data_IF_874985444908
#
_entry.id   IF_874985444908
#
_cell.length_a   1.000
_cell.length_b   1.000
_cell.length_c   1.000
_cell.angle_alpha   90.00
_cell.angle_beta   90.00
_cell.angle_gamma   90.00
#
_symmetry.space_group_name_H-M   'P 1'
#
loop_
_entity.id
_entity.type
_entity.pdbx_description
1 polymer ?
#
# COMPACT_ATOMS: atom_id res chain seq x y z
N UNK A 1 21.68 58.71 29.18
CA UNK A 1 22.26 59.03 28.22
C UNK A 1 21.60 58.24 26.83
N UNK A 2 21.12 58.94 26.37
CA UNK A 2 20.10 58.77 25.29
C UNK A 2 20.79 58.79 23.78
N UNK A 3 21.09 57.76 23.65
CA UNK A 3 21.99 57.46 22.53
C UNK A 3 21.09 57.37 21.02
N UNK A 4 21.26 58.61 20.15
CA UNK A 4 20.45 58.90 19.56
C UNK A 4 20.37 57.92 18.40
N UNK A 5 19.69 56.82 17.90
CA UNK A 5 20.23 55.95 17.22
C UNK A 5 19.70 56.50 15.56
N UNK A 6 21.28 56.50 14.80
CA UNK A 6 21.07 56.74 13.57
C UNK A 6 19.94 55.58 12.59
N UNK A 7 19.80 56.79 11.39
CA UNK A 7 19.21 55.78 10.78
C UNK A 7 19.12 54.77 10.12
N UNK A 8 20.44 54.35 10.09
CA UNK A 8 21.49 53.16 9.62
C UNK A 8 21.08 51.91 10.00
N UNK A 9 20.82 52.10 11.97
CA UNK A 9 20.64 51.06 12.96
C UNK A 9 19.42 50.84 12.89
N UNK A 10 18.53 51.43 12.49
CA UNK A 10 17.11 50.94 12.51
C UNK A 10 17.41 50.19 10.80
N UNK A 11 17.64 50.64 10.21
CA UNK A 11 17.99 49.56 8.70
C UNK A 11 18.46 48.64 9.22
N UNK A 12 18.97 48.24 9.76
CA UNK A 12 20.04 47.29 10.32
C UNK A 12 19.42 46.03 11.25
N UNK A 13 18.31 46.64 11.78
CA UNK A 13 17.70 46.23 12.46
C UNK A 13 16.35 45.27 12.40
N UNK A 14 15.87 46.08 11.03
CA UNK A 14 14.91 45.84 10.27
C UNK A 14 15.59 44.44 9.62
N UNK A 15 16.33 44.45 8.93
CA UNK A 15 17.62 43.51 8.33
C UNK A 15 17.46 42.71 9.53
N UNK A 16 17.68 42.49 10.54
CA UNK A 16 18.06 40.79 11.64
C UNK A 16 16.53 40.49 11.64
N UNK A 17 15.71 41.79 11.85
CA UNK A 17 13.97 41.00 12.37
C UNK A 17 13.54 40.04 10.94
N UNK A 18 13.69 40.78 10.02
CA UNK A 18 13.32 40.76 8.43
C UNK A 18 14.42 39.06 7.93
N UNK A 19 15.34 39.30 7.82
CA UNK A 19 15.98 37.84 7.60
C UNK A 19 15.92 36.57 8.63
N UNK A 20 15.73 37.11 9.75
CA UNK A 20 15.39 35.75 10.85
C UNK A 20 14.06 35.33 10.84
N UNK A 21 13.54 35.59 10.33
CA UNK A 21 11.59 35.39 9.99
C UNK A 21 11.55 34.81 8.64
N UNK A 22 12.21 35.29 7.81
CA UNK A 22 12.56 34.79 6.11
C UNK A 22 13.44 33.64 5.81
N UNK A 23 14.34 33.59 6.61
CA UNK A 23 15.37 32.70 7.16
C UNK A 23 14.32 31.43 7.50
N UNK A 24 14.06 31.46 8.63
CA UNK A 24 13.21 30.53 9.54
C UNK A 24 12.00 29.64 8.76
N UNK A 25 11.30 30.84 7.51
CA UNK A 25 10.58 30.20 6.28
C UNK A 25 11.44 29.49 5.59
N UNK A 26 11.86 30.45 4.56
CA UNK A 26 12.90 29.55 3.33
C UNK A 26 13.40 28.18 4.52
N UNK A 27 14.27 27.84 5.31
CA UNK A 27 14.67 26.94 6.27
C UNK A 27 13.31 25.48 6.20
N UNK A 28 11.95 26.01 6.67
CA UNK A 28 11.09 25.25 6.63
C UNK A 28 10.78 25.18 5.17
N UNK A 29 10.37 25.50 4.86
CA UNK A 29 10.62 25.29 3.04
C UNK A 29 10.88 24.25 2.55
N UNK A 30 11.87 24.38 2.32
CA UNK A 30 13.23 23.14 2.25
C UNK A 30 12.70 21.95 2.98
N UNK A 31 12.89 22.27 4.21
CA UNK A 31 13.05 20.84 5.03
C UNK A 31 11.88 20.23 4.81
N UNK A 32 10.81 20.67 4.33
CA UNK A 32 9.25 19.97 4.33
C UNK A 32 9.18 19.44 3.05
N UNK A 33 10.14 19.99 1.66
CA UNK A 33 10.26 19.48 0.28
C UNK A 33 11.14 18.34 0.30
N UNK A 34 11.77 18.38 1.38
CA UNK A 34 12.95 17.06 1.47
C UNK A 34 12.31 15.83 1.95
N UNK A 35 11.65 16.32 2.76
CA UNK A 35 11.13 15.07 4.02
C UNK A 35 10.00 14.67 3.04
N UNK A 36 8.79 15.72 2.51
CA UNK A 36 7.86 14.83 1.77
C UNK A 36 8.69 14.07 0.30
N UNK A 37 9.63 14.27 -0.29
CA UNK A 37 10.69 13.96 -1.47
C UNK A 37 10.61 12.57 -0.85
N UNK A 38 11.31 12.26 0.28
CA UNK A 38 11.70 10.82 1.05
C UNK A 38 10.42 10.31 1.19
N UNK A 39 9.65 10.48 2.07
CA UNK A 39 8.68 9.72 2.03
C UNK A 39 7.89 9.26 0.74
N UNK A 40 7.57 10.21 -0.25
CA UNK A 40 7.20 9.96 -1.35
C UNK A 40 7.80 8.66 -1.68
N UNK A 41 9.20 8.42 -1.82
CA UNK A 41 10.40 7.44 -2.24
C UNK A 41 9.91 6.11 -1.33
N UNK A 42 10.07 6.42 0.30
CA UNK A 42 9.55 5.03 0.96
C UNK A 42 8.22 4.83 0.75
N UNK A 43 7.09 5.68 0.21
CA UNK A 43 5.77 4.89 0.15
C UNK A 43 5.76 4.00 -1.55
N UNK A 44 6.60 4.63 -2.50
CA UNK A 44 7.44 4.00 -3.74
C UNK A 44 7.54 2.47 -3.27
N UNK A 45 8.13 2.60 -2.75
CA UNK A 45 9.19 1.30 -2.58
C UNK A 45 8.60 -0.05 -1.77
N UNK A 46 7.85 0.50 -0.82
CA UNK A 46 6.45 -0.40 0.18
C UNK A 46 5.70 -0.43 -1.10
N UNK A 47 4.68 -0.05 -2.06
CA UNK A 47 3.59 -0.16 -3.05
C UNK A 47 4.51 -1.59 -3.53
N UNK A 48 5.71 -0.99 -3.89
CA UNK A 48 6.62 -2.15 -5.48
C UNK A 48 6.20 -3.76 -4.59
N UNK A 49 6.70 -3.61 -3.22
CA UNK A 49 6.39 -4.69 -2.19
C UNK A 49 5.78 -5.61 -1.98
N UNK A 50 4.23 -4.64 -1.37
CA UNK A 50 2.87 -4.81 -1.89
C UNK A 50 2.50 -5.66 -2.86
N UNK A 51 2.43 -4.87 -4.26
CA UNK A 51 2.64 -5.44 -5.66
C UNK A 51 3.18 -7.24 -5.66
N UNK A 52 4.53 -7.23 -5.60
CA UNK A 52 5.26 -8.46 -5.16
C UNK A 52 4.37 -9.50 -4.46
N UNK A 53 3.79 -9.17 -3.42
CA UNK A 53 3.42 -9.91 -2.42
C UNK A 53 1.96 -10.20 -3.24
N UNK A 54 1.51 -9.49 -3.58
CA UNK A 54 -0.28 -9.83 -3.96
C UNK A 54 0.11 -10.52 -5.40
N UNK A 55 1.00 -10.49 -6.13
CA UNK A 55 1.94 -10.92 -7.19
C UNK A 55 1.67 -12.76 -6.95
N UNK A 56 2.72 -12.63 -5.77
CA UNK A 56 2.60 -14.07 -5.35
C UNK A 56 1.15 -14.67 -4.72
N UNK A 57 0.32 -13.73 -3.63
CA UNK A 57 -0.60 -14.42 -3.70
C UNK A 57 -1.83 -14.79 -4.25
N UNK A 58 -1.85 -14.26 -5.61
CA UNK A 58 -2.10 -14.26 -7.23
C UNK A 58 -2.07 -15.43 -7.46
N UNK A 59 -0.92 -15.79 -8.00
CA UNK A 59 -0.07 -17.28 -8.60
C UNK A 59 -0.51 -18.12 -7.56
N UNK A 60 -0.51 -18.30 -6.42
CA UNK A 60 -0.85 -19.24 -5.18
C UNK A 60 -2.11 -19.85 -5.38
N UNK A 61 -3.19 -18.66 -5.37
CA UNK A 61 -4.26 -19.14 -5.95
C UNK A 61 -5.07 -19.45 -7.33
N UNK A 62 -4.18 -19.01 -8.48
CA UNK A 62 -4.00 -19.48 -10.03
C UNK A 62 -3.92 -21.06 -9.76
N UNK A 63 -3.07 -21.67 -9.12
CA UNK A 63 -2.59 -22.62 -8.79
C UNK A 63 -3.97 -23.72 -8.16
N UNK A 64 -4.17 -23.13 -6.87
CA UNK A 64 -5.08 -23.80 -6.37
C UNK A 64 -6.54 -23.90 -6.87
N UNK A 65 -6.86 -22.89 -8.13
CA UNK A 65 -7.82 -22.65 -8.50
C UNK A 65 -8.14 -23.95 -9.88
N UNK A 66 -6.41 -23.85 -10.27
CA UNK A 66 -6.41 -25.07 -11.09
C UNK A 66 -6.48 -26.54 -10.75
N UNK A 67 -6.13 -26.98 -9.18
CA UNK A 67 -6.64 -28.29 -8.65
C UNK A 67 -8.04 -28.53 -8.68
N UNK A 68 -8.78 -27.15 -7.80
CA UNK A 68 -10.14 -27.19 -7.54
C UNK A 68 -11.23 -27.82 -9.39
N UNK A 69 -10.57 -26.74 -10.34
CA UNK A 69 -10.98 -27.22 -11.63
C UNK A 69 -11.07 -28.76 -11.77
N UNK A 70 -9.63 -29.44 -12.04
CA UNK A 70 -9.24 -30.67 -12.02
C UNK A 70 -10.15 -31.66 -11.46
N UNK A 71 -10.09 -31.52 -9.72
CA UNK A 71 -11.51 -32.11 -8.95
C UNK A 71 -12.68 -31.78 -9.19
N UNK A 72 -13.32 -31.01 -9.76
CA UNK A 72 -14.66 -30.57 -10.25
C UNK A 72 -14.59 -31.29 -11.55
N UNK A 73 -13.95 -31.56 -12.60
CA UNK A 73 -13.78 -31.96 -13.65
C UNK A 73 -14.26 -33.63 -13.50
N UNK A 74 -12.75 -33.63 -12.79
CA UNK A 74 -13.08 -35.53 -12.29
C UNK A 74 -13.99 -36.05 -12.01
N UNK A 75 -14.96 -35.17 -10.86
CA UNK A 75 -16.20 -35.20 -10.30
C UNK A 75 -17.08 -35.24 -11.33
N UNK A 76 -17.50 -34.34 -12.16
CA UNK A 76 -18.19 -34.07 -13.25
C UNK A 76 -18.34 -35.35 -14.44
N UNK A 77 -17.17 -35.86 -14.28
CA UNK A 77 -17.24 -37.20 -14.96
C UNK A 77 -17.55 -38.26 -14.53
N UNK A 78 -17.11 -38.48 -13.19
CA UNK A 78 -17.59 -39.46 -11.95
C UNK A 78 -19.35 -40.10 -12.21
N UNK A 79 -19.82 -38.66 -12.44
CA UNK A 79 -21.40 -38.17 -12.06
C UNK A 79 -21.99 -38.72 -13.11
N UNK A 80 -21.66 -38.79 -14.11
CA UNK A 80 -22.17 -38.91 -15.59
C UNK A 80 -22.67 -40.55 -15.80
N UNK A 81 -21.80 -41.37 -14.88
CA UNK A 81 -22.29 -42.81 -14.90
C UNK A 81 -22.97 -43.31 -13.62
N UNK A 82 -23.53 -44.73 -13.15
CA UNK A 82 -24.06 -45.07 -12.29
C UNK A 82 -23.22 -45.24 -11.74
N UNK A 83 -23.33 -44.71 -10.30
CA UNK A 83 -22.34 -44.71 -9.22
C UNK A 83 -22.36 -46.07 -8.67
N UNK A 84 -21.35 -46.77 -8.88
CA UNK A 84 -20.86 -47.99 -8.13
C UNK A 84 -19.96 -47.98 -6.93
N UNK A 85 -20.24 -49.01 -6.21
CA UNK A 85 -19.73 -49.09 -4.92
C UNK A 85 -18.07 -49.04 -5.32
N UNK A 86 -17.46 -49.16 -5.75
CA UNK A 86 -15.87 -48.65 -5.71
C UNK A 86 -15.94 -47.26 -6.25
N UNK A 87 -17.15 -46.38 -6.28
CA UNK A 87 -15.99 -44.60 -7.09
C UNK A 87 -17.04 -44.46 -5.61
N UNK A 88 -17.71 -44.58 -5.05
CA UNK A 88 -18.34 -44.04 -3.80
C UNK A 88 -17.72 -43.18 -2.54
N UNK A 89 -16.50 -44.02 -2.70
CA UNK A 89 -15.48 -42.82 -1.76
C UNK A 89 -15.08 -42.13 -2.53
N UNK A 90 -14.32 -42.34 -3.66
CA UNK A 90 -14.06 -40.96 -4.76
C UNK A 90 -14.98 -39.48 -4.66
N UNK A 91 -16.23 -40.33 -5.20
CA UNK A 91 -17.40 -39.62 -5.26
C UNK A 91 -17.17 -38.39 -3.75
N UNK A 92 -17.06 -38.96 -2.44
CA UNK A 92 -17.45 -38.23 -1.47
C UNK A 92 -16.14 -37.34 -1.07
N UNK A 93 -15.02 -38.21 -1.45
CA UNK A 93 -13.95 -37.39 -1.52
C UNK A 93 -13.84 -35.83 -2.44
N UNK A 94 -14.52 -35.71 -3.29
CA UNK A 94 -14.35 -34.86 -4.29
C UNK A 94 -15.37 -33.56 -3.89
N UNK A 95 -16.41 -34.23 -3.65
CA UNK A 95 -17.87 -33.77 -3.31
C UNK A 95 -17.64 -32.97 -1.97
N UNK A 96 -16.62 -32.78 -0.82
CA UNK A 96 -15.98 -32.19 0.30
C UNK A 96 -15.26 -31.09 -0.03
N UNK A 97 -14.49 -30.67 -1.41
CA UNK A 97 -13.69 -29.95 -1.56
C UNK A 97 -14.39 -28.74 -3.10
N UNK A 98 -15.18 -28.97 -3.41
CA UNK A 98 -16.58 -28.14 -3.98
C UNK A 98 -16.16 -26.95 -3.55
N UNK A 99 -16.51 -26.72 -2.54
CA UNK A 99 -16.76 -25.54 -1.78
C UNK A 99 -15.67 -24.61 -1.14
N UNK A 100 -14.64 -25.00 -1.33
CA UNK A 100 -13.40 -24.63 -0.59
C UNK A 100 -13.06 -23.30 -1.65
N UNK A 101 -12.80 -22.14 -1.09
CA UNK A 101 -12.55 -21.25 -1.57
C UNK A 101 -11.48 -20.51 -0.92
N UNK A 102 -9.78 -20.29 -1.21
CA UNK A 102 -8.97 -19.58 -0.64
C UNK A 102 -9.54 -17.99 -0.55
N UNK A 103 -9.30 -16.71 0.30
CA UNK A 103 -9.85 -15.68 -0.14
C UNK A 103 -9.09 -15.23 -0.09
N UNK A 104 -9.07 -14.22 -1.67
CA UNK A 104 -8.14 -13.53 -1.76
C UNK A 104 -7.73 -12.15 -0.68
N UNK A 105 -6.36 -11.91 -0.08
CA UNK A 105 -6.06 -10.78 0.53
C UNK A 105 -5.45 -9.83 0.08
N UNK A 106 -5.83 -8.83 -0.55
CA UNK A 106 -5.32 -7.61 -0.62
C UNK A 106 -4.58 -7.00 0.49
N UNK A 107 -3.35 -6.81 0.38
CA UNK A 107 -2.27 -5.70 0.96
C UNK A 107 -2.62 -4.34 0.81
N UNK A 108 -3.60 -3.64 1.52
CA UNK A 108 -3.69 -2.26 1.89
C UNK A 108 -2.87 -1.17 2.26
N UNK A 109 -1.72 -1.64 3.07
CA UNK A 109 -1.41 -0.86 4.16
C UNK A 109 -0.88 0.20 3.50
N UNK A 110 -0.12 0.19 2.24
CA UNK A 110 0.37 1.62 1.36
C UNK A 110 -0.60 2.40 0.71
N UNK A 111 -1.30 2.08 0.52
CA UNK A 111 -2.26 2.60 -0.39
C UNK A 111 -3.25 3.33 1.06
N UNK A 112 -3.30 3.08 2.08
CA UNK A 112 -4.28 3.53 2.75
C UNK A 112 -3.37 4.87 3.50
N UNK A 113 -1.72 4.57 3.75
CA UNK A 113 -0.70 5.49 3.75
C UNK A 113 -0.83 6.70 2.50
N UNK A 114 -0.48 6.24 1.97
CA UNK A 114 -0.61 7.04 0.38
C UNK A 114 -1.63 7.87 0.55
N UNK A 115 -3.15 7.54 0.74
CA UNK A 115 -4.30 8.43 1.11
C UNK A 115 -4.18 9.38 2.31
N UNK A 116 -4.03 8.89 3.02
CA UNK A 116 -3.79 9.86 4.23
C UNK A 116 -2.91 10.91 4.43
N UNK A 117 -1.54 10.34 3.60
CA UNK A 117 -0.62 11.50 3.11
C UNK A 117 -1.07 13.08 2.14
N UNK A 118 -1.92 12.13 0.76
CA UNK A 118 -2.27 13.24 -0.03
C UNK A 118 -3.51 14.21 1.18
N UNK A 119 -4.12 13.67 2.14
CA UNK A 119 -5.21 14.48 2.65
C UNK A 119 -4.52 15.78 3.26
N UNK A 120 -3.36 15.31 3.98
CA UNK A 120 -2.79 16.62 4.65
C UNK A 120 -2.02 17.68 3.96
N UNK A 121 -1.59 17.42 2.32
CA UNK A 121 -1.28 18.77 2.08
C UNK A 121 -2.65 19.16 1.12
N UNK A 122 -3.42 18.96 1.26
CA UNK A 122 -4.44 19.62 0.63
C UNK A 122 -5.20 20.57 1.78
N UNK A 123 -5.01 20.69 2.83
CA UNK A 123 -4.94 21.81 4.46
C UNK A 123 -4.39 22.50 3.92
#
# INVERSE_FOLDING_TARGET
>A
MTHKKKWGEYLLEFFMLFLAVFLGFVAENIREHTVENDRAKEYAISLVQDLQNDTTSLNTQIKSAEIYIAITDSLLNLSKERLEVSNTAKFSFYTRFIYWTVPLSWNRATFEQIKKFRQYQVL
#
